data_IF_018806731651
#
_entry.id   IF_018806731651
#
_cell.length_a   1.000
_cell.length_b   1.000
_cell.length_c   1.000
_cell.angle_alpha   90.00
_cell.angle_beta   90.00
_cell.angle_gamma   90.00
#
_symmetry.space_group_name_H-M   'P 1'
#
loop_
_entity.id
_entity.type
_entity.pdbx_description
1 polymer ?
#
# COMPACT_ATOMS: atom_id res chain seq x y z
N UNK A 1 49.42 11.78 45.32
CA UNK A 1 48.80 10.47 45.01
C UNK A 1 48.01 10.24 43.86
N UNK A 2 47.80 9.17 42.93
CA UNK A 2 47.42 8.78 41.82
C UNK A 2 46.36 8.06 42.22
N UNK A 3 45.39 8.43 41.89
CA UNK A 3 44.05 7.73 42.15
C UNK A 3 43.86 6.38 40.95
N UNK A 4 44.03 5.03 40.92
CA UNK A 4 43.97 4.26 40.16
C UNK A 4 42.58 3.90 40.11
N UNK A 5 41.87 4.12 39.02
CA UNK A 5 40.71 4.27 38.39
C UNK A 5 40.40 2.42 37.84
N UNK A 6 39.10 1.30 38.94
CA UNK A 6 39.55 0.31 37.97
C UNK A 6 39.24 -0.30 36.96
N UNK A 7 39.37 -0.96 36.17
CA UNK A 7 39.39 -1.30 34.65
C UNK A 7 38.68 -2.14 34.50
N UNK A 8 37.24 -2.07 34.21
CA UNK A 8 36.10 -3.08 34.46
C UNK A 8 36.70 -3.74 33.03
N UNK A 9 36.99 -5.17 33.20
CA UNK A 9 37.37 -6.19 32.89
C UNK A 9 35.66 -6.91 31.79
N UNK A 10 35.49 -6.71 30.97
CA UNK A 10 34.15 -7.36 30.24
C UNK A 10 34.51 -8.52 30.64
N UNK A 11 32.67 -9.01 31.27
CA UNK A 11 32.81 -10.78 31.00
C UNK A 11 33.11 -11.46 29.82
N UNK A 12 34.48 -12.43 30.26
CA UNK A 12 34.86 -13.14 29.30
C UNK A 12 33.53 -13.62 28.68
N UNK A 13 33.00 -13.81 27.54
CA UNK A 13 32.12 -14.91 26.94
C UNK A 13 32.55 -16.57 27.01
N UNK A 14 31.43 -17.34 28.24
CA UNK A 14 31.00 -18.13 28.07
C UNK A 14 31.24 -19.04 26.57
N UNK A 15 31.99 -20.15 26.51
CA UNK A 15 31.77 -20.99 25.19
C UNK A 15 30.23 -21.91 24.76
N UNK A 16 29.44 -21.18 23.92
CA UNK A 16 28.08 -21.47 24.30
C UNK A 16 26.75 -20.52 24.17
N UNK A 17 27.85 -19.23 24.51
CA UNK A 17 26.72 -17.99 25.03
C UNK A 17 25.92 -17.09 24.01
N UNK A 18 25.38 -16.20 24.39
CA UNK A 18 24.37 -15.64 23.22
C UNK A 18 25.16 -14.36 22.91
N UNK A 19 24.87 -13.63 21.70
CA UNK A 19 25.45 -13.07 20.67
C UNK A 19 25.69 -11.78 21.41
N UNK A 20 26.83 -10.84 21.43
CA UNK A 20 26.78 -9.47 22.88
C UNK A 20 25.84 -8.50 22.55
N UNK A 21 25.04 -9.10 20.98
CA UNK A 21 24.10 -7.97 20.54
C UNK A 21 22.60 -8.61 20.77
N UNK A 22 22.18 -9.80 21.44
CA UNK A 22 21.02 -10.22 22.37
C UNK A 22 20.99 -10.24 23.60
N UNK A 23 19.70 -10.03 23.79
CA UNK A 23 19.24 -10.71 25.42
C UNK A 23 18.63 -11.72 25.24
N UNK A 24 19.53 -12.92 25.64
CA UNK A 24 18.92 -13.97 25.72
C UNK A 24 18.33 -14.41 27.34
N UNK A 25 16.71 -14.17 27.31
CA UNK A 25 16.53 -15.43 28.35
C UNK A 25 16.74 -16.68 28.32
N UNK A 26 17.63 -17.12 28.67
CA UNK A 26 18.22 -18.23 28.13
C UNK A 26 17.67 -19.33 29.17
N UNK A 27 16.51 -19.79 28.28
CA UNK A 27 16.40 -21.55 28.18
C UNK A 27 17.29 -21.72 26.98
N UNK A 28 17.60 -22.92 27.02
CA UNK A 28 18.11 -23.39 25.80
C UNK A 28 16.99 -23.70 24.17
N UNK A 29 15.96 -22.89 24.34
CA UNK A 29 15.04 -23.24 23.42
C UNK A 29 14.57 -21.94 22.84
N UNK A 30 14.83 -20.39 23.26
CA UNK A 30 14.25 -19.28 23.42
C UNK A 30 15.16 -18.43 23.31
N UNK A 31 15.75 -17.48 22.13
CA UNK A 31 17.16 -16.26 22.13
C UNK A 31 15.85 -15.08 21.94
N UNK A 32 15.76 -14.12 22.63
CA UNK A 32 15.55 -12.71 22.25
C UNK A 32 16.52 -11.54 21.97
N UNK A 33 16.63 -10.87 20.35
CA UNK A 33 17.96 -9.98 20.25
C UNK A 33 16.45 -8.68 20.19
N UNK A 34 17.44 -7.58 20.87
CA UNK A 34 16.66 -5.99 20.83
C UNK A 34 17.81 -5.16 20.80
N UNK A 35 17.95 -4.72 19.97
CA UNK A 35 19.15 -4.04 19.58
C UNK A 35 19.05 -2.54 18.50
N UNK A 36 19.74 -1.64 18.68
CA UNK A 36 19.36 -0.38 17.77
C UNK A 36 19.65 -0.27 16.22
N UNK A 37 20.40 -1.50 16.13
CA UNK A 37 20.04 -1.43 14.00
C UNK A 37 21.38 -2.96 14.08
N UNK A 38 20.51 -3.95 13.89
CA UNK A 38 21.11 -4.99 12.72
C UNK A 38 21.24 -5.09 11.50
N UNK A 39 22.11 -4.92 10.50
CA UNK A 39 21.62 -5.26 9.24
C UNK A 39 21.88 -6.39 8.36
N UNK A 40 22.04 -7.79 9.65
CA UNK A 40 22.29 -8.83 9.15
C UNK A 40 21.56 -9.91 10.34
N UNK A 41 21.04 -10.99 10.15
CA UNK A 41 21.00 -11.97 10.64
C UNK A 41 22.53 -12.07 11.90
N UNK A 42 22.06 -12.43 13.08
CA UNK A 42 23.49 -12.56 13.90
C UNK A 42 24.27 -14.02 13.38
N UNK A 43 25.49 -13.44 13.71
CA UNK A 43 26.26 -14.95 12.97
C UNK A 43 26.65 -15.80 14.85
N UNK A 44 26.37 -15.76 15.62
CA UNK A 44 26.36 -16.15 16.83
C UNK A 44 25.59 -16.68 17.39
N UNK A 45 24.47 -17.23 16.84
CA UNK A 45 23.37 -18.66 17.63
C UNK A 45 23.33 -19.77 17.96
N UNK A 46 22.92 -20.18 18.99
CA UNK A 46 23.38 -21.58 19.35
C UNK A 46 22.91 -22.68 18.48
N UNK A 47 23.24 -23.64 18.18
CA UNK A 47 22.45 -24.40 17.19
C UNK A 47 21.24 -25.13 18.05
N UNK A 48 20.87 -25.45 19.03
CA UNK A 48 20.00 -25.87 19.47
C UNK A 48 18.58 -24.90 19.51
N UNK A 49 18.60 -23.73 19.13
CA UNK A 49 17.77 -22.89 19.21
C UNK A 49 16.55 -22.85 18.30
N UNK A 50 15.67 -22.95 19.52
CA UNK A 50 14.00 -23.94 18.96
C UNK A 50 13.12 -22.53 18.17
N UNK A 51 13.42 -21.49 19.17
CA UNK A 51 12.46 -20.20 19.20
C UNK A 51 13.86 -18.67 18.86
N UNK A 52 13.39 -17.86 17.90
CA UNK A 52 14.47 -17.17 18.03
C UNK A 52 13.31 -15.55 17.91
N UNK A 53 13.53 -15.04 18.64
CA UNK A 53 12.92 -13.65 17.94
C UNK A 53 13.64 -12.06 18.08
N UNK A 54 13.83 -11.93 17.03
CA UNK A 54 14.64 -10.36 16.58
C UNK A 54 13.04 -9.31 16.37
N UNK A 55 12.85 -8.23 17.37
CA UNK A 55 12.57 -6.45 17.31
C UNK A 55 13.24 -5.13 17.13
N UNK A 56 12.46 -4.73 16.56
CA UNK A 56 13.32 -3.02 16.55
C UNK A 56 14.69 -2.97 16.36
N UNK A 57 15.30 -4.06 15.34
CA UNK A 57 16.48 -4.04 14.53
C UNK A 57 15.61 -3.14 13.28
N UNK A 58 17.03 -3.08 12.20
CA UNK A 58 16.79 -2.37 10.91
C UNK A 58 17.40 -3.04 9.89
N UNK A 59 16.25 -4.17 9.98
CA UNK A 59 17.22 -5.17 8.41
C UNK A 59 16.45 -5.51 7.66
N UNK A 60 16.70 -3.79 6.62
CA UNK A 60 16.14 -3.87 5.77
C UNK A 60 15.38 -4.71 4.60
N UNK A 61 16.52 -5.49 4.20
CA UNK A 61 16.45 -6.82 3.41
C UNK A 61 16.71 -7.91 4.18
N UNK A 62 15.41 -8.80 3.70
CA UNK A 62 16.36 -10.93 3.78
C UNK A 62 16.93 -11.03 2.67
N UNK A 63 18.41 -10.80 2.52
CA UNK A 63 18.83 -11.39 1.50
C UNK A 63 18.96 -12.92 1.32
N UNK A 64 18.89 -13.07 0.11
CA UNK A 64 18.62 -14.30 -0.46
C UNK A 64 20.40 -15.41 0.67
N UNK A 65 19.42 -16.34 1.38
CA UNK A 65 20.25 -17.41 1.85
C UNK A 65 20.72 -17.09 3.45
N UNK A 66 19.90 -15.69 3.68
CA UNK A 66 20.26 -15.15 5.33
C UNK A 66 20.74 -15.95 6.11
N UNK A 67 20.10 -17.14 6.37
CA UNK A 67 20.41 -18.34 7.70
C UNK A 67 21.44 -19.14 7.00
N UNK A 68 21.99 -19.29 5.83
CA UNK A 68 22.71 -20.02 5.16
C UNK A 68 24.48 -20.30 6.03
N UNK A 69 24.79 -19.12 6.00
CA UNK A 69 26.30 -19.46 6.72
C UNK A 69 26.33 -20.53 8.01
N UNK A 70 24.69 -19.87 8.65
CA UNK A 70 25.09 -20.78 10.33
C UNK A 70 23.48 -21.41 9.85
N UNK A 71 23.31 -22.38 9.63
CA UNK A 71 21.75 -23.29 9.32
C UNK A 71 21.49 -23.23 11.34
N UNK A 72 20.51 -23.13 11.29
CA UNK A 72 19.59 -23.60 12.55
C UNK A 72 18.66 -24.40 12.44
N UNK A 73 18.80 -25.97 11.99
CA UNK A 73 18.30 -27.45 11.79
C UNK A 73 17.09 -27.05 12.72
N UNK A 74 17.57 -27.19 13.88
CA UNK A 74 16.39 -27.31 15.05
C UNK A 74 15.22 -26.02 15.12
N UNK A 75 15.14 -24.63 14.47
CA UNK A 75 14.27 -23.74 14.63
C UNK A 75 13.58 -23.56 13.98
N UNK A 76 12.25 -23.45 14.83
CA UNK A 76 10.75 -24.02 14.70
C UNK A 76 10.14 -22.37 14.52
N UNK A 77 10.65 -21.40 15.07
CA UNK A 77 9.90 -20.22 15.26
C UNK A 77 11.28 -19.54 15.03
N UNK A 78 10.38 -18.22 14.10
CA UNK A 78 11.44 -16.81 13.93
C UNK A 78 10.54 -16.11 13.77
N UNK A 79 10.68 -15.30 14.46
CA UNK A 79 9.81 -13.77 14.89
C UNK A 79 10.66 -12.69 14.24
N UNK A 80 10.48 -11.87 13.60
CA UNK A 80 11.40 -10.55 13.10
C UNK A 80 10.20 -9.82 13.06
N UNK A 81 9.74 -9.08 14.13
CA UNK A 81 8.86 -8.19 14.43
C UNK A 81 9.23 -6.55 14.24
N UNK A 82 9.37 -5.75 13.78
CA UNK A 82 8.87 -4.18 13.66
C UNK A 82 10.77 -3.99 13.18
N UNK A 83 10.89 -5.03 12.32
CA UNK A 83 12.64 -4.95 12.13
C UNK A 83 12.78 -3.96 10.60
N UNK A 84 12.16 -3.31 10.54
CA UNK A 84 12.42 -2.10 9.38
C UNK A 84 12.19 -2.76 7.48
N UNK A 85 11.70 -4.21 7.54
CA UNK A 85 12.26 -5.08 6.72
C UNK A 85 11.15 -4.00 5.36
N UNK A 86 11.75 -4.57 4.30
CA UNK A 86 10.77 -4.29 2.89
C UNK A 86 11.37 -4.75 2.01
N UNK A 87 12.00 -5.67 1.54
CA UNK A 87 12.70 -6.68 0.65
C UNK A 87 13.08 -8.02 1.16
N UNK A 88 12.15 -9.31 0.93
CA UNK A 88 12.43 -10.39 0.91
C UNK A 88 12.64 -11.46 -0.48
N UNK A 89 14.09 -11.38 -0.89
CA UNK A 89 14.72 -12.13 -1.39
C UNK A 89 14.29 -13.84 -1.32
N UNK A 90 15.02 -14.41 -2.72
CA UNK A 90 14.34 -15.75 -3.36
C UNK A 90 15.63 -16.16 -2.17
N UNK A 91 15.03 -17.45 -1.42
CA UNK A 91 15.70 -18.43 -0.67
C UNK A 91 15.97 -17.83 0.55
N UNK A 92 15.34 -16.80 0.77
CA UNK A 92 16.07 -15.79 2.06
C UNK A 92 15.89 -16.88 3.75
N UNK A 93 15.33 -17.65 3.40
CA UNK A 93 14.94 -18.68 4.61
C UNK A 93 15.50 -19.77 4.51
N UNK A 94 16.67 -19.61 3.57
CA UNK A 94 17.51 -21.26 3.42
C UNK A 94 18.46 -21.18 4.23
N UNK A 95 18.50 -22.62 5.20
CA UNK A 95 19.21 -22.87 6.43
C UNK A 95 18.24 -23.00 7.96
N UNK A 96 17.18 -22.91 7.26
CA UNK A 96 16.11 -23.27 8.57
C UNK A 96 14.77 -24.39 8.57
N UNK A 97 15.75 -25.22 7.78
CA UNK A 97 14.74 -26.64 7.30
C UNK A 97 13.81 -27.05 8.12
N UNK A 98 13.51 -26.52 9.82
CA UNK A 98 12.54 -27.18 10.20
C UNK A 98 11.52 -26.12 10.53
N UNK A 99 11.66 -24.92 10.28
CA UNK A 99 10.85 -23.61 10.76
C UNK A 99 9.26 -23.91 10.57
N UNK A 100 8.34 -23.34 11.45
CA UNK A 100 7.25 -23.65 10.92
C UNK A 100 6.48 -22.79 11.23
N UNK A 101 6.71 -21.91 12.17
CA UNK A 101 5.96 -20.50 12.15
C UNK A 101 7.53 -19.30 12.00
N UNK A 102 6.73 -18.78 11.10
CA UNK A 102 7.27 -17.14 10.43
C UNK A 102 6.61 -16.36 10.70
N UNK A 103 6.65 -15.04 11.59
CA UNK A 103 6.72 -13.60 11.98
C UNK A 103 7.18 -12.51 11.53
N UNK A 104 6.43 -12.26 10.71
CA UNK A 104 7.13 -10.71 9.67
C UNK A 104 6.31 -9.39 9.82
N UNK A 105 5.32 -9.59 11.12
CA UNK A 105 4.24 -8.44 11.28
C UNK A 105 4.75 -7.25 11.72
N UNK A 106 4.54 -6.16 11.16
CA UNK A 106 5.25 -4.44 11.46
C UNK A 106 5.92 -4.49 10.47
N UNK A 107 6.39 -5.31 9.58
CA UNK A 107 7.25 -4.25 8.40
C UNK A 107 6.91 -3.87 7.62
N UNK A 108 7.20 -3.14 7.02
CA UNK A 108 6.63 -2.48 5.60
C UNK A 108 6.83 -3.05 4.12
N UNK A 109 6.73 -3.90 3.88
CA UNK A 109 6.85 -4.88 2.99
C UNK A 109 6.47 -4.24 1.50
N UNK A 110 7.33 -4.32 0.62
CA UNK A 110 7.65 -3.54 -0.24
C UNK A 110 7.49 -4.37 -1.71
N UNK A 111 8.27 -5.89 -1.13
CA UNK A 111 8.54 -6.69 -2.74
C UNK A 111 8.75 -8.19 -1.72
N UNK A 112 8.48 -9.02 -2.39
CA UNK A 112 8.39 -10.58 -1.81
C UNK A 112 8.47 -11.34 -2.72
N UNK A 113 9.91 -11.68 -3.06
CA UNK A 113 10.77 -12.79 -4.23
C UNK A 113 9.00 -13.82 -4.65
N UNK A 114 9.70 -14.89 -5.48
CA UNK A 114 8.38 -15.97 -5.46
C UNK A 114 9.39 -16.89 -4.84
N UNK A 115 10.05 -17.56 -4.78
CA UNK A 115 11.11 -18.32 -3.85
C UNK A 115 11.08 -17.82 -2.16
N UNK A 116 11.13 -16.76 -1.79
CA UNK A 116 11.23 -16.11 -0.87
C UNK A 116 10.89 -16.98 0.59
N UNK A 117 10.22 -18.00 0.47
CA UNK A 117 10.10 -19.00 1.37
C UNK A 117 10.36 -20.29 1.49
N UNK A 118 10.83 -20.68 -0.39
CA UNK A 118 11.44 -22.01 -0.37
C UNK A 118 12.45 -22.62 0.49
N UNK A 119 12.95 -21.59 1.35
CA UNK A 119 14.06 -22.25 1.77
C UNK A 119 13.95 -23.00 3.70
N UNK A 120 12.08 -22.91 3.98
CA UNK A 120 11.39 -23.44 4.67
C UNK A 120 10.14 -24.12 4.40
N UNK A 121 10.38 -25.63 4.17
CA UNK A 121 9.54 -26.26 2.96
C UNK A 121 8.81 -26.58 4.29
N UNK A 122 8.75 -26.80 5.65
CA UNK A 122 7.99 -26.98 6.83
C UNK A 122 6.80 -26.29 7.40
N UNK A 123 6.74 -24.95 6.55
CA UNK A 123 6.28 -23.61 7.28
C UNK A 123 4.70 -23.72 6.77
N UNK A 124 3.93 -23.66 8.54
CA UNK A 124 2.61 -23.97 8.74
C UNK A 124 1.62 -22.55 9.24
N UNK A 125 2.68 -22.05 9.85
CA UNK A 125 1.77 -20.23 10.42
C UNK A 125 2.57 -19.15 9.45
N UNK A 126 1.99 -18.78 8.73
CA UNK A 126 2.96 -17.45 8.52
C UNK A 126 2.13 -15.70 8.77
N UNK A 127 2.60 -15.35 9.79
CA UNK A 127 1.82 -13.93 10.28
C UNK A 127 2.37 -13.01 9.31
N UNK A 128 1.15 -11.83 8.67
CA UNK A 128 1.94 -10.81 7.55
C UNK A 128 0.87 -9.55 8.53
N UNK A 129 0.80 -9.67 9.49
CA UNK A 129 -0.32 -8.39 10.49
C UNK A 129 0.30 -7.15 9.91
N UNK A 130 -0.66 -5.68 9.62
CA UNK A 130 0.44 -5.00 9.08
C UNK A 130 1.88 -4.89 8.51
N UNK A 131 1.61 -5.58 7.62
CA UNK A 131 2.83 -5.62 7.01
C UNK A 131 2.86 -5.13 5.28
N UNK A 132 1.63 -4.96 4.26
CA UNK A 132 1.49 -4.80 3.33
C UNK A 132 0.65 -3.65 2.83
N UNK A 133 1.28 -2.73 4.00
CA UNK A 133 0.40 -1.20 3.84
C UNK A 133 1.15 -0.71 3.24
N UNK A 134 2.42 -0.30 2.59
CA UNK A 134 3.47 -0.03 1.78
C UNK A 134 2.94 -0.18 0.06
N UNK A 135 3.12 -1.46 -0.11
CA UNK A 135 2.42 -1.89 -1.74
C UNK A 135 1.32 -2.86 -1.51
N UNK A 136 0.86 -3.06 -2.78
CA UNK A 136 -0.01 -3.95 -3.33
C UNK A 136 0.83 -5.76 -3.53
N UNK A 137 0.83 -6.20 -2.40
CA UNK A 137 1.72 -7.56 -2.36
C UNK A 137 0.80 -8.78 -2.96
N UNK A 138 -0.23 -8.47 -3.27
CA UNK A 138 -1.37 -9.97 -3.08
C UNK A 138 -0.48 -10.80 -4.37
N UNK A 139 -0.32 -10.55 -5.26
CA UNK A 139 0.24 -11.69 -6.49
C UNK A 139 1.27 -11.76 -6.39
N UNK A 140 2.37 -11.00 -5.47
CA UNK A 140 3.94 -11.90 -5.52
C UNK A 140 4.11 -12.79 -4.40
N UNK A 141 3.18 -12.19 -3.51
CA UNK A 141 2.92 -13.05 -2.00
C UNK A 141 2.08 -14.70 -2.92
N UNK A 142 0.94 -14.50 -3.62
CA UNK A 142 0.63 -15.82 -4.29
C UNK A 142 1.66 -16.64 -5.34
N UNK A 143 2.57 -16.48 -5.65
CA UNK A 143 3.60 -16.80 -6.27
C UNK A 143 4.59 -17.54 -4.94
N UNK A 144 4.87 -16.59 -4.17
CA UNK A 144 5.26 -17.20 -2.48
C UNK A 144 5.24 -18.10 -2.49
N UNK A 145 3.65 -18.29 -1.53
CA UNK A 145 3.13 -19.29 -1.27
C UNK A 145 2.26 -20.61 -2.28
N UNK A 146 2.65 -20.80 -3.44
CA UNK A 146 2.26 -21.10 -3.81
C UNK A 146 2.44 -23.04 -3.49
N UNK A 147 3.56 -23.23 -3.23
CA UNK A 147 4.35 -24.15 -3.09
C UNK A 147 4.30 -24.24 -1.34
N UNK A 148 3.49 -23.75 -0.88
CA UNK A 148 3.43 -23.83 0.75
C UNK A 148 2.41 -25.04 1.33
N UNK A 149 2.46 -25.70 2.04
CA UNK A 149 1.75 -26.62 3.16
C UNK A 149 1.35 -25.72 4.11
N UNK A 150 0.63 -24.12 4.09
CA UNK A 150 0.19 -23.52 5.04
C UNK A 150 -1.43 -23.95 6.06
N UNK A 151 -1.09 -24.38 7.26
CA UNK A 151 -2.10 -24.10 7.74
C UNK A 151 -2.47 -22.49 8.65
N UNK A 152 -2.02 -21.57 8.63
CA UNK A 152 -2.15 -20.64 9.21
C UNK A 152 -1.82 -19.49 8.60
N UNK A 153 -3.02 -18.30 8.06
CA UNK A 153 -2.07 -17.47 7.32
C UNK A 153 -2.69 -16.29 8.01
N UNK A 154 -2.15 -14.89 8.44
CA UNK A 154 -2.67 -13.54 9.32
C UNK A 154 -2.40 -12.84 8.49
N UNK A 155 -3.00 -12.17 7.92
CA UNK A 155 -3.09 -10.66 7.18
C UNK A 155 -4.07 -9.40 7.57
N UNK A 156 -3.84 -9.20 9.66
CA UNK A 156 -4.68 -8.48 9.71
C UNK A 156 -4.23 -7.39 9.99
N UNK A 157 -4.83 -6.28 9.96
CA UNK A 157 -4.53 -5.17 9.79
C UNK A 157 -4.11 -4.18 8.75
N UNK A 158 -4.14 -5.24 7.37
CA UNK A 158 -3.51 -4.72 5.75
C UNK A 158 -4.90 -3.74 5.44
N UNK A 159 -4.30 -3.48 4.29
CA UNK A 159 -5.41 -2.63 3.34
C UNK A 159 -6.07 -3.20 2.72
N UNK A 160 -6.18 -4.42 2.69
CA UNK A 160 -6.87 -5.46 1.98
C UNK A 160 -8.34 -5.43 1.53
N UNK A 161 -8.55 -4.95 0.28
CA UNK A 161 -9.98 -4.70 -0.31
C UNK A 161 -10.94 -5.85 -0.85
N UNK A 162 -9.92 -6.89 -1.34
CA UNK A 162 -10.62 -8.22 -1.37
C UNK A 162 -9.89 -9.31 -1.13
N UNK A 163 -10.72 -10.49 -1.04
CA UNK A 163 -10.17 -11.62 -0.63
C UNK A 163 -8.76 -11.90 -1.89
N UNK A 164 -8.01 -12.26 -1.30
CA UNK A 164 -6.70 -12.71 -2.56
C UNK A 164 -6.85 -14.09 -2.34
N UNK A 165 -7.98 -14.27 -3.30
CA UNK A 165 -8.12 -15.92 -3.59
C UNK A 165 -7.22 -17.03 -4.40
N UNK A 166 -5.91 -16.34 -5.20
CA UNK A 166 -4.88 -16.68 -5.42
C UNK A 166 -3.65 -17.18 -4.44
N UNK A 167 -4.44 -16.21 -3.17
CA UNK A 167 -3.05 -16.14 -1.88
C UNK A 167 -3.57 -18.00 -1.50
N UNK A 168 -4.84 -18.27 -1.35
CA UNK A 168 -4.70 -19.47 -0.47
C UNK A 168 -4.52 -20.69 -0.33
N UNK A 169 -3.72 -21.26 -0.24
CA UNK A 169 -3.10 -22.32 -0.10
C UNK A 169 -3.91 -23.46 0.04
N UNK A 170 -3.74 -24.57 -0.59
CA UNK A 170 -4.46 -25.80 0.00
C UNK A 170 -4.69 -26.41 1.00
N UNK A 171 -5.42 -26.32 1.84
CA UNK A 171 -4.99 -26.90 3.49
C UNK A 171 -4.88 -26.21 4.27
N UNK A 172 -5.38 -24.43 3.75
CA UNK A 172 -5.23 -23.55 4.85
C UNK A 172 -6.86 -24.23 6.15
N UNK A 173 -6.27 -23.86 7.13
CA UNK A 173 -6.98 -23.74 8.34
C UNK A 173 -7.80 -22.74 9.22
N UNK A 174 -7.02 -21.40 8.96
CA UNK A 174 -7.28 -20.57 9.23
C UNK A 174 -6.58 -19.29 8.70
N UNK A 175 -7.64 -18.59 8.38
CA UNK A 175 -7.42 -17.14 7.73
C UNK A 175 -7.95 -16.19 8.58
N UNK A 176 -6.60 -15.10 8.88
CA UNK A 176 -7.38 -13.80 9.48
C UNK A 176 -7.07 -12.69 8.62
N UNK A 177 -7.81 -12.07 8.43
CA UNK A 177 -7.98 -10.65 7.36
C UNK A 177 -9.07 -9.63 8.74
N UNK A 178 -9.20 -10.12 9.82
CA UNK A 178 -9.51 -8.84 10.73
C UNK A 178 -8.72 -7.46 10.37
N UNK A 179 -9.53 -6.49 10.76
CA UNK A 179 -9.21 -4.89 10.46
C UNK A 179 -8.91 -4.45 9.04
N UNK A 180 -9.41 -4.79 8.24
CA UNK A 180 -8.74 -4.67 6.68
C UNK A 180 -9.73 -3.62 6.39
N UNK A 181 -10.08 -3.53 4.78
CA UNK A 181 -11.03 -2.81 3.96
C UNK A 181 -11.46 -3.11 3.34
N UNK A 182 -11.74 -4.92 3.93
CA UNK A 182 -12.97 -5.28 3.02
C UNK A 182 -14.46 -5.11 3.07
N UNK A 183 -15.08 -4.25 2.09
CA UNK A 183 -15.97 -4.00 1.71
C UNK A 183 -17.43 -5.45 1.46
N UNK A 184 -17.61 -6.50 1.26
CA UNK A 184 -17.94 -7.74 1.20
C UNK A 184 -16.63 -8.77 0.18
N UNK A 185 -17.03 -10.00 0.70
CA UNK A 185 -16.91 -10.71 -0.20
C UNK A 185 -18.04 -11.11 -1.34
N UNK A 186 -16.74 -11.22 -2.67
CA UNK A 186 -17.71 -11.67 -3.87
C UNK A 186 -17.86 -13.29 -3.75
N UNK A 187 -18.79 -13.17 -5.24
CA UNK A 187 -19.41 -14.35 -5.61
C UNK A 187 -18.61 -15.76 -5.92
N UNK A 188 -16.91 -14.98 -6.77
CA UNK A 188 -15.61 -15.66 -7.09
C UNK A 188 -15.03 -15.96 -5.62
N UNK A 189 -14.84 -15.70 -5.25
CA UNK A 189 -14.16 -15.42 -3.26
C UNK A 189 -15.24 -16.25 -3.03
N UNK A 190 -16.31 -16.18 -2.74
CA UNK A 190 -16.90 -17.11 -1.97
C UNK A 190 -16.86 -18.35 -2.45
N UNK A 191 -16.98 -18.67 -3.89
CA UNK A 191 -16.89 -20.11 -4.46
C UNK A 191 -15.26 -20.79 -4.17
N UNK A 192 -14.22 -20.11 -4.45
CA UNK A 192 -13.22 -20.47 -3.81
C UNK A 192 -12.83 -21.07 -2.65
N UNK A 193 -13.66 -20.06 -1.16
CA UNK A 193 -13.83 -20.61 -0.24
C UNK A 193 -14.40 -22.21 0.45
N UNK A 194 -15.35 -22.24 -0.29
CA UNK A 194 -16.65 -23.31 -0.93
C UNK A 194 -15.54 -24.60 -1.40
N UNK A 195 -14.51 -24.18 -1.76
CA UNK A 195 -13.79 -25.49 -2.84
C UNK A 195 -13.15 -26.59 -1.51
N UNK A 196 -13.42 -27.74 -2.07
CA UNK A 196 -13.32 -28.75 -1.21
C UNK A 196 -11.86 -28.39 -0.11
N UNK A 197 -10.55 -27.95 -0.82
CA UNK A 197 -9.46 -28.01 0.26
C UNK A 197 -9.88 -26.96 1.24
N UNK A 198 -10.73 -26.34 1.15
CA UNK A 198 -11.07 -25.10 1.87
C UNK A 198 -12.17 -25.15 3.04
N UNK A 199 -13.51 -25.72 2.86
CA UNK A 199 -14.35 -26.38 3.73
C UNK A 199 -14.32 -26.45 5.05
N UNK A 200 -12.93 -26.29 5.68
CA UNK A 200 -12.68 -26.61 7.09
C UNK A 200 -12.00 -24.87 7.01
N UNK A 201 -11.78 -23.82 6.60
CA UNK A 201 -11.55 -23.17 6.94
C UNK A 201 -12.13 -22.54 7.81
N UNK A 202 -11.32 -21.58 9.03
CA UNK A 202 -11.77 -20.60 9.91
C UNK A 202 -11.52 -19.47 9.25
N UNK A 203 -12.11 -18.63 9.29
CA UNK A 203 -12.26 -16.97 8.75
C UNK A 203 -12.60 -16.00 9.77
N UNK A 204 -11.43 -15.21 10.22
CA UNK A 204 -12.03 -13.90 10.63
C UNK A 204 -12.41 -12.60 9.72
N UNK A 205 -13.07 -12.11 9.59
CA UNK A 205 -13.87 -10.70 9.37
C UNK A 205 -13.82 -9.55 9.35
N UNK A 206 -13.86 -9.43 11.29
CA UNK A 206 -14.27 -8.35 11.98
C UNK A 206 -13.01 -6.97 12.17
N UNK A 207 -13.86 -6.35 12.42
CA UNK A 207 -13.44 -4.15 11.77
C UNK A 207 -13.19 -4.33 10.21
N UNK A 208 -13.88 -4.71 9.33
CA UNK A 208 -14.34 -4.46 7.91
C UNK A 208 -15.11 -3.22 7.78
N UNK A 209 -14.86 -2.29 6.88
CA UNK A 209 -16.07 -1.27 6.39
C UNK A 209 -17.00 -1.81 5.38
N UNK A 210 -17.41 -2.97 5.98
CA UNK A 210 -19.14 -4.16 5.16
C UNK A 210 -19.86 -3.46 4.18
N UNK A 211 -20.04 -3.27 3.21
CA UNK A 211 -20.95 -2.14 2.33
C UNK A 211 -21.99 -3.35 2.44
N UNK A 212 -23.16 -3.36 2.96
CA UNK A 212 -24.22 -3.62 3.21
C UNK A 212 -25.58 -3.17 2.02
N UNK A 213 -25.47 -2.88 0.82
CA UNK A 213 -26.00 -3.11 -0.21
C UNK A 213 -26.14 -3.94 -1.07
N UNK A 214 -27.06 -3.87 -2.23
CA UNK A 214 -27.49 -5.52 -2.81
C UNK A 214 -26.25 -5.99 -3.35
N UNK A 215 -25.49 -5.44 -3.53
CA UNK A 215 -24.03 -6.69 -3.74
C UNK A 215 -23.97 -7.25 -2.64
N UNK A 216 -24.23 -7.26 -1.20
CA UNK A 216 -23.40 -8.20 -0.18
C UNK A 216 -24.62 -9.13 -0.43
N UNK A 217 -25.60 -9.45 -0.72
CA UNK A 217 -26.94 -10.47 -1.09
C UNK A 217 -26.03 -11.92 -1.08
N UNK A 218 -25.19 -12.13 -1.74
CA UNK A 218 -24.75 -13.23 -1.99
C UNK A 218 -23.70 -13.90 -0.74
N UNK A 219 -22.67 -12.67 -0.31
CA UNK A 219 -22.04 -12.76 1.01
C UNK A 219 -22.96 -13.16 2.28
N UNK A 220 -24.31 -12.70 2.25
CA UNK A 220 -25.53 -12.77 3.07
C UNK A 220 -26.03 -14.33 3.03
N UNK A 221 -26.09 -15.13 2.08
CA UNK A 221 -26.91 -15.75 1.49
C UNK A 221 -25.79 -17.18 2.09
N UNK A 222 -24.39 -17.13 1.97
CA UNK A 222 -23.39 -17.53 2.31
C UNK A 222 -22.78 -17.57 3.72
N UNK A 223 -22.69 -16.69 4.67
CA UNK A 223 -22.93 -17.29 5.89
C UNK A 223 -24.14 -17.64 6.83
N UNK A 224 -25.58 -17.51 5.94
CA UNK A 224 -26.77 -17.97 6.61
C UNK A 224 -26.86 -19.78 5.97
N UNK A 225 -26.25 -20.31 4.87
CA UNK A 225 -26.23 -21.55 4.34
C UNK A 225 -25.36 -22.41 5.38
N UNK A 226 -24.87 -21.93 6.37
CA UNK A 226 -23.90 -22.79 7.48
C UNK A 226 -22.54 -22.21 7.49
N UNK A 227 -22.18 -21.05 6.53
CA UNK A 227 -20.96 -20.80 7.38
C UNK A 227 -20.50 -19.86 8.45
N UNK A 228 -21.46 -19.71 9.53
CA UNK A 228 -21.36 -18.98 10.41
C UNK A 228 -20.23 -19.59 11.60
N UNK A 229 -20.37 -21.10 11.03
CA UNK A 229 -19.53 -22.50 11.87
C UNK A 229 -18.01 -22.04 11.67
N UNK A 230 -17.29 -21.51 10.27
CA UNK A 230 -16.35 -21.04 9.76
C UNK A 230 -16.24 -20.03 10.05
N UNK A 231 -16.75 -18.88 10.53
CA UNK A 231 -16.35 -17.44 10.48
C UNK A 231 -16.96 -17.28 11.83
N UNK A 232 -16.08 -17.33 13.21
CA UNK A 232 -16.06 -17.31 14.51
C UNK A 232 -16.56 -16.00 15.09
N UNK A 233 -16.01 -14.66 14.04
CA UNK A 233 -16.80 -13.57 14.41
C UNK A 233 -18.17 -13.27 13.43
N UNK A 234 -18.68 -13.97 12.91
CA UNK A 234 -20.10 -13.80 12.00
C UNK A 234 -21.22 -12.78 12.70
N UNK A 235 -21.06 -13.39 13.67
CA UNK A 235 -22.47 -12.45 14.73
C UNK A 235 -21.84 -11.00 15.48
N UNK A 236 -20.70 -10.53 14.69
CA UNK A 236 -20.22 -9.23 15.65
C UNK A 236 -19.80 -8.50 14.39
N UNK A 237 -20.16 -9.08 13.17
CA UNK A 237 -20.10 -8.45 11.70
C UNK A 237 -21.24 -7.16 11.82
N UNK A 238 -20.27 -5.89 11.37
CA UNK A 238 -21.65 -5.01 11.46
C UNK A 238 -21.80 -4.44 9.82
N UNK A 239 -22.17 -3.39 9.27
CA UNK A 239 -22.10 -2.75 8.45
C UNK A 239 -21.56 -1.19 8.97
N UNK A 240 -20.53 -1.17 7.92
CA UNK A 240 -20.11 0.57 7.66
C UNK A 240 -20.71 1.63 7.13
N UNK A 241 -21.42 0.96 5.53
CA UNK A 241 -22.25 1.71 4.67
C UNK A 241 -23.62 0.85 4.04
N UNK A 242 -24.63 1.47 3.58
CA UNK A 242 -24.78 2.64 3.79
C UNK A 242 -25.07 3.09 5.02
N UNK A 243 -25.30 4.73 4.94
CA UNK A 243 -25.42 5.66 6.31
C UNK A 243 -26.24 5.25 7.32
N UNK A 244 -27.91 4.46 6.60
CA UNK A 244 -28.83 4.08 7.20
C UNK A 244 -29.03 2.64 7.48
N UNK A 245 -27.77 2.29 7.47
CA UNK A 245 -27.62 0.76 7.90
C UNK A 245 -26.23 0.65 8.77
N UNK A 246 -25.50 1.80 9.13
CA UNK A 246 -24.42 1.52 9.92
C UNK A 246 -24.25 1.66 11.05
N UNK A 247 -23.61 0.41 11.86
CA UNK A 247 -23.60 -0.40 12.55
C UNK A 247 -24.71 -1.14 13.24
N UNK A 248 -25.46 -1.70 11.97
CA UNK A 248 -26.63 -2.86 11.78
C UNK A 248 -25.79 -4.29 11.75
N UNK A 249 -26.38 -5.17 12.91
CA UNK A 249 -25.51 -6.53 12.53
C UNK A 249 -26.11 -7.53 11.29
N UNK A 250 -24.84 -7.88 10.27
CA UNK A 250 -25.10 -8.40 9.33
C UNK A 250 -26.22 -9.44 8.97
N UNK A 251 -26.05 -10.22 10.06
CA UNK A 251 -26.76 -11.71 10.08
C UNK A 251 -28.56 -11.33 9.87
N UNK A 252 -29.18 -10.06 10.79
CA UNK A 252 -30.26 -9.84 11.12
C UNK A 252 -30.45 -9.15 9.89
N UNK A 253 -29.80 -8.33 9.35
CA UNK A 253 -30.64 -7.79 7.41
C UNK A 253 -31.46 -8.67 6.87
N UNK A 254 -32.49 -8.41 6.44
CA UNK A 254 -33.17 -8.97 5.08
C UNK A 254 -32.94 -8.73 3.96
N UNK A 255 -32.41 -9.42 3.10
CA UNK A 255 -31.85 -9.55 1.53
C UNK A 255 -32.88 -8.19 0.97
N UNK A 256 -34.23 -8.22 0.88
CA UNK A 256 -35.37 -7.46 0.50
C UNK A 256 -34.51 -5.96 0.80
N UNK A 257 -34.49 -5.76 1.85
CA UNK A 257 -34.20 -4.49 2.47
C UNK A 257 -32.52 -4.19 2.01
N UNK A 258 -31.71 -4.54 0.90
CA UNK A 258 -30.55 -4.64 0.43
C UNK A 258 -30.76 -3.49 -1.08
N UNK A 259 -30.86 -2.55 -1.15
CA UNK A 259 -31.06 -1.95 -2.39
C UNK A 259 -29.46 -0.78 -3.15
N UNK A 260 -29.40 -1.09 -3.98
CA UNK A 260 -28.33 -0.60 -5.09
C UNK A 260 -28.99 0.45 -5.89
N UNK A 261 -28.45 2.33 -5.46
CA UNK A 261 -28.67 2.89 -6.58
C UNK A 261 -28.19 2.65 -7.96
N UNK A 262 -28.79 2.49 -9.05
CA UNK A 262 -28.62 1.89 -10.07
C UNK A 262 -27.77 2.95 -10.76
N UNK A 263 -26.52 2.72 -11.12
CA UNK A 263 -25.83 3.70 -11.61
C UNK A 263 -26.41 4.34 -13.09
N UNK A 264 -26.96 4.05 -13.71
CA UNK A 264 -28.00 4.59 -14.94
C UNK A 264 -29.27 5.38 -14.23
N UNK A 265 -29.18 5.48 -13.01
CA UNK A 265 -30.02 6.42 -12.40
C UNK A 265 -30.12 7.28 -11.53
N UNK A 266 -28.75 7.60 -11.33
CA UNK A 266 -28.26 8.13 -10.48
C UNK A 266 -27.87 10.05 -11.04
N UNK A 267 -29.49 10.72 -10.57
CA UNK A 267 -28.95 11.83 -10.75
C UNK A 267 -27.70 12.29 -9.89
N UNK A 268 -27.20 12.96 -10.75
CA UNK A 268 -25.21 13.28 -10.34
C UNK A 268 -25.66 13.86 -9.05
N UNK A 269 -25.14 13.82 -7.79
CA UNK A 269 -25.10 13.72 -6.67
C UNK A 269 -25.58 15.86 -6.19
N UNK A 270 -26.53 16.19 -5.35
CA UNK A 270 -27.10 17.24 -5.26
C UNK A 270 -25.50 18.45 -4.86
N UNK A 271 -24.48 17.16 -4.71
CA UNK A 271 -23.44 18.33 -3.96
C UNK A 271 -22.16 18.60 -5.05
N UNK A 272 -22.05 17.67 -6.00
CA UNK A 272 -21.26 18.46 -7.27
C UNK A 272 -22.04 18.95 -8.05
N UNK A 273 -23.32 19.20 -8.29
CA UNK A 273 -23.88 20.25 -8.95
C UNK A 273 -23.48 21.44 -8.14
N UNK A 274 -23.58 21.80 -6.81
CA UNK A 274 -23.63 22.93 -6.37
C UNK A 274 -22.10 22.87 -6.19
N UNK A 275 -21.00 22.37 -6.52
CA UNK A 275 -19.67 23.09 -6.82
C UNK A 275 -19.21 23.47 -8.30
N UNK A 276 -20.37 22.95 -9.59
CA UNK A 276 -20.37 23.39 -10.46
C UNK A 276 -21.35 24.27 -11.01
N UNK A 277 -22.54 24.86 -10.14
CA UNK A 277 -23.45 25.76 -10.06
C UNK A 277 -22.19 27.05 -9.27
N UNK A 278 -21.48 26.74 -8.30
CA UNK A 278 -21.06 27.99 -7.27
C UNK A 278 -19.69 28.31 -8.55
N UNK A 279 -19.11 27.27 -9.15
CA UNK A 279 -18.01 28.23 -9.90
C UNK A 279 -18.61 28.35 -11.36
N UNK A 280 -19.69 28.04 -12.21
CA UNK A 280 -20.27 29.30 -12.91
C UNK A 280 -20.89 30.33 -12.61
N UNK A 281 -21.56 30.32 -11.18
CA UNK A 281 -22.04 32.32 -10.84
C UNK A 281 -20.44 32.92 -10.85
N UNK A 282 -19.34 32.35 -10.11
CA UNK A 282 -17.78 33.24 -9.91
C UNK A 282 -17.18 33.48 -11.65
N UNK A 283 -17.36 32.69 -12.64
CA UNK A 283 -16.68 33.35 -13.70
C UNK A 283 -18.03 33.95 -14.13
N UNK A 284 -19.36 33.94 -14.43
CA UNK A 284 -20.26 34.86 -14.61
C UNK A 284 -19.94 36.51 -13.99
N UNK A 285 -19.41 36.08 -12.45
CA UNK A 285 -19.23 37.37 -12.39
C UNK A 285 -17.95 38.46 -12.33
N UNK A 286 -16.66 37.14 -13.00
CA UNK A 286 -15.48 37.55 -13.65
C UNK A 286 -15.60 38.29 -15.05
N UNK A 287 -16.44 37.42 -15.81
CA UNK A 287 -16.88 38.23 -17.19
C UNK A 287 -17.52 39.57 -17.08
N UNK A 288 -18.70 39.88 -16.24
CA UNK A 288 -19.14 40.71 -16.08
C UNK A 288 -18.63 41.80 -15.60
N UNK A 289 -17.46 41.75 -14.75
CA UNK A 289 -16.42 42.42 -14.10
C UNK A 289 -15.36 43.43 -15.38
N UNK A 290 -15.07 42.32 -15.92
CA UNK A 290 -13.96 42.09 -17.52
C UNK A 290 -14.52 43.28 -18.48
N UNK A 291 -16.24 42.51 -18.46
CA UNK A 291 -17.07 43.70 -19.86
C UNK A 291 -17.18 44.86 -19.33
N UNK A 292 -17.20 45.23 -17.85
CA UNK A 292 -17.45 46.39 -17.46
C UNK A 292 -16.09 47.35 -17.64
N UNK A 293 -15.01 46.94 -17.09
CA UNK A 293 -14.27 47.66 -17.13
C UNK A 293 -13.65 47.91 -18.73
N UNK A 294 -13.64 46.75 -19.59
CA UNK A 294 -13.74 47.26 -20.96
C UNK A 294 -14.69 47.99 -21.75
N UNK A 295 -15.70 48.33 -20.79
CA UNK A 295 -16.90 49.01 -21.45
C UNK A 295 -17.19 50.90 -20.59
N UNK A 296 -15.96 51.11 -19.57
CA UNK A 296 -15.63 51.86 -19.32
C UNK A 296 -14.22 52.98 -19.63
N UNK A 297 -13.41 52.13 -20.00
CA UNK A 297 -12.20 52.44 -20.53
C UNK A 297 -12.11 52.17 -22.14
N UNK A 298 -13.68 52.31 -23.10
CA UNK A 298 -13.72 51.89 -24.24
C UNK A 298 -13.36 53.41 -25.08
N UNK A 299 -13.56 54.01 -23.96
CA UNK A 299 -13.13 55.31 -24.97
C UNK A 299 -11.91 55.61 -25.13
N UNK A 300 -10.95 54.87 -23.89
CA UNK A 300 -9.51 54.84 -23.81
C UNK A 300 -8.85 54.09 -24.73
N UNK A 301 -9.49 53.01 -24.43
CA UNK A 301 -9.05 52.00 -25.90
C UNK A 301 -9.34 52.30 -27.13
N UNK A 302 -9.96 52.92 -27.88
CA UNK A 302 -10.43 53.65 -28.98
C UNK A 302 -9.28 54.41 -29.61
N UNK A 303 -9.11 55.73 -28.28
CA UNK A 303 -7.57 56.42 -28.95
C UNK A 303 -6.37 55.33 -28.82
N UNK A 304 -6.54 55.12 -27.59
CA UNK A 304 -5.38 54.24 -28.06
C UNK A 304 -5.04 53.78 -29.33
N UNK A 305 -5.82 52.79 -29.67
CA UNK A 305 -5.67 52.38 -31.11
C UNK A 305 -5.81 52.99 -31.97
N UNK A 306 -6.70 54.03 -32.21
CA UNK A 306 -6.47 55.16 -33.24
C UNK A 306 -5.00 55.95 -33.26
N UNK A 307 -4.32 56.06 -31.91
CA UNK A 307 -3.00 56.33 -31.97
C UNK A 307 -2.09 55.60 -32.35
N UNK A 308 -2.22 54.41 -32.19
CA UNK A 308 -1.76 53.10 -32.81
C UNK A 308 -1.61 53.33 -34.02
N UNK A 309 -2.52 53.25 -34.86
CA UNK A 309 -2.87 52.97 -36.34
C UNK A 309 -2.37 54.50 -36.81
N UNK A 310 -2.01 55.35 -36.17
CA UNK A 310 -1.55 56.28 -36.79
C UNK A 310 0.35 56.18 -36.65
N UNK A 311 0.74 56.08 -35.39
CA UNK A 311 2.10 55.71 -35.41
C UNK A 311 1.79 54.37 -36.52
N UNK A 312 1.72 53.54 -36.51
CA UNK A 312 1.57 52.78 -37.90
C UNK A 312 1.63 53.17 -39.06
N UNK A 313 0.72 54.00 -39.08
CA UNK A 313 1.05 54.74 -40.56
C UNK A 313 2.15 55.26 -41.09
N UNK A 314 2.33 56.26 -39.89
CA UNK A 314 3.89 57.60 -40.10
C UNK A 314 5.14 56.75 -40.65
N UNK A 315 4.45 55.94 -39.94
CA UNK A 315 6.27 54.39 -39.92
C UNK A 315 6.24 53.95 -41.11
N UNK A 316 4.82 53.10 -41.83
CA UNK A 316 5.00 53.12 -43.29
C UNK A 316 5.21 53.89 -44.01
N UNK A 317 4.69 55.34 -43.97
CA UNK A 317 4.51 56.32 -45.04
C UNK A 317 6.44 56.87 -44.71
N UNK A 318 6.84 56.99 -43.98
CA UNK A 318 8.55 56.85 -43.60
C UNK A 318 9.65 55.71 -44.34
N UNK A 319 8.39 54.66 -44.69
CA UNK A 319 9.11 53.74 -45.08
C UNK A 319 9.49 54.14 -46.70
N UNK A 320 8.08 54.38 -47.02
CA UNK A 320 7.64 54.06 -48.71
C UNK A 320 8.08 55.46 -49.27
N UNK A 321 8.65 56.94 -48.72
CA UNK A 321 9.33 57.97 -48.81
C UNK A 321 11.27 57.88 -48.89
N UNK A 322 11.55 56.86 -48.02
CA UNK A 322 12.85 56.77 -47.83
C UNK A 322 13.17 55.87 -49.70
N UNK A 323 12.24 54.66 -49.50
CA UNK A 323 12.06 54.00 -51.32
C UNK A 323 12.05 54.60 -52.49
N UNK A 324 11.18 55.96 -52.44
CA UNK A 324 11.19 56.78 -53.08
C UNK A 324 12.34 57.29 -53.65
N UNK A 325 12.99 57.83 -52.32
CA UNK A 325 14.35 58.73 -52.53
C UNK A 325 15.64 57.87 -52.81
N UNK A 326 15.31 57.01 -53.01
CA UNK A 326 16.52 55.20 -52.92
C UNK A 326 16.66 55.21 -54.69
N UNK A 327 14.78 55.39 -55.03
CA UNK A 327 14.87 55.01 -56.42
C UNK A 327 14.58 55.64 -57.61
N UNK A 328 15.25 57.33 -57.16
CA UNK A 328 15.32 58.47 -58.22
C UNK A 328 16.32 57.77 -58.83
N UNK A 329 16.64 58.00 -60.36
CA UNK A 329 16.76 57.51 -61.54
C UNK A 329 18.02 58.82 -61.59
N UNK A 330 17.50 60.34 -61.51
CA UNK A 330 18.39 61.45 -60.66
C UNK A 330 19.67 62.03 -60.16
N UNK A 331 19.28 61.16 -59.24
CA UNK A 331 20.52 60.59 -58.10
C UNK A 331 21.65 59.19 -59.13
N UNK A 332 20.73 58.59 -59.62
CA UNK A 332 21.65 57.34 -60.22
C UNK A 332 22.72 57.29 -61.61
N UNK A 333 22.03 58.94 -62.41
CA UNK A 333 22.76 59.27 -63.05
C UNK A 333 23.75 60.45 -62.68
N UNK A 334 24.65 60.46 -62.18
CA UNK A 334 26.01 61.84 -62.08
C UNK A 334 27.26 60.66 -61.13
N UNK A 335 28.16 59.75 -61.76
CA UNK A 335 29.43 59.27 -61.84
C UNK A 335 29.18 57.50 -62.61
N UNK A 336 29.60 57.84 -64.04
CA UNK A 336 30.46 58.23 -64.78
C UNK A 336 31.93 57.11 -65.09
N UNK A 337 31.63 56.38 -65.89
CA UNK A 337 32.90 55.93 -66.09
C UNK A 337 32.79 55.05 -67.65
N UNK A 338 34.29 55.39 -68.58
CA UNK A 338 34.35 56.10 -68.79
C UNK A 338 34.73 56.75 -70.24
#
# INVERSE_FOLDING_TARGET
GFALLPLAVPPAAAPGGCPSACYCVATPELVQCRYERLEEPPKELPLTVHNLSIAGSNLSVLPRAAFAARPLPDLRLLRLRHDNIHTIEDMALQGLPALRTLDLSHNPLLSVAAGAFAGAPLLRTLQLNQALLAAPLEDQLALALRNLSLRRLELAGNALRALPASLLPPGLEELDLHNNSLQRLVATELRSLDAPGLRGLRLTLGANPLSCDCALRPFLAWLRSGAVARVPDARSLRCAAPPALRGAVLLRLRPEGLVCVDAEGGEPGRLETASYVFFGIVLALIGIVFLMVLYLNRRGIKRWLHNLREACRDQMEGYHYRYEQDADPHCASAVGTP
#
